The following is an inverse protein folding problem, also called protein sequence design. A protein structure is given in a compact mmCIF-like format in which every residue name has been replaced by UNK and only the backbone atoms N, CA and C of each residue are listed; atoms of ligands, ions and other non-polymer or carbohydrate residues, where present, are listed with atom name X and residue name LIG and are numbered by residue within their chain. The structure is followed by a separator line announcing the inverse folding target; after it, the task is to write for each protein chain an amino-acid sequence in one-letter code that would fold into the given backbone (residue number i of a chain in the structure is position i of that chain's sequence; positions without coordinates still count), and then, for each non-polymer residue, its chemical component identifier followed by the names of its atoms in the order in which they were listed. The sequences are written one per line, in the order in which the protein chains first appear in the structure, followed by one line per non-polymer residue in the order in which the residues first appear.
data_IF_608209236660
#
_entry.id   IF_608209236660
#
_cell.length_a   1.000
_cell.length_b   1.000
_cell.length_c   1.000
_cell.angle_alpha   90.00
_cell.angle_beta   90.00
_cell.angle_gamma   90.00
#
_symmetry.space_group_name_H-M   'P 1'
#
loop_
_entity.id
_entity.type
_entity.pdbx_description
1 polymer ?
#
# COMPACT_ATOMS: atom_id res chain seq x y z
N UNK A 1 -27.14 -10.06 43.35
CA UNK A 1 -25.75 -9.29 42.77
C UNK A 1 -24.57 -10.52 42.00
N UNK A 2 -24.65 -11.65 42.82
CA UNK A 2 -23.59 -12.37 42.73
C UNK A 2 -24.01 -13.05 41.45
N UNK A 3 -24.71 -13.57 41.28
CA UNK A 3 -25.27 -14.08 39.93
C UNK A 3 -25.66 -13.51 38.39
N UNK A 4 -25.73 -12.45 38.76
CA UNK A 4 -25.91 -10.94 37.43
C UNK A 4 -23.91 -10.92 37.22
N UNK A 5 -23.34 -10.71 37.77
CA UNK A 5 -22.01 -10.47 37.64
C UNK A 5 -20.98 -12.07 37.24
N UNK A 6 -21.66 -13.16 37.41
CA UNK A 6 -21.34 -14.47 36.94
C UNK A 6 -21.68 -14.40 35.37
N UNK A 7 -23.18 -14.34 35.39
CA UNK A 7 -23.86 -14.48 33.92
C UNK A 7 -23.08 -13.34 32.63
N UNK A 8 -22.52 -11.75 33.46
CA UNK A 8 -21.80 -11.58 32.64
C UNK A 8 -20.31 -11.45 32.05
N UNK A 9 -19.77 -12.43 32.98
CA UNK A 9 -18.36 -12.65 32.64
C UNK A 9 -18.58 -13.58 31.70
N UNK A 10 -19.41 -15.01 31.90
CA UNK A 10 -19.68 -15.91 30.99
C UNK A 10 -19.91 -15.50 29.48
N UNK A 11 -21.14 -14.74 29.31
CA UNK A 11 -21.18 -13.56 28.14
C UNK A 11 -19.83 -13.44 27.28
N UNK A 12 -19.11 -12.48 28.48
CA UNK A 12 -17.84 -11.56 27.79
C UNK A 12 -17.11 -12.56 27.55
N UNK A 13 -16.61 -13.86 28.30
CA UNK A 13 -16.06 -14.98 27.80
C UNK A 13 -16.24 -15.99 26.39
N UNK A 14 -17.91 -16.05 26.16
CA UNK A 14 -18.51 -16.78 25.04
C UNK A 14 -17.75 -15.53 24.27
N UNK A 15 -18.11 -14.13 24.35
CA UNK A 15 -18.03 -13.60 23.03
C UNK A 15 -16.29 -13.67 22.50
N UNK A 16 -15.29 -13.07 23.89
CA UNK A 16 -13.85 -13.45 22.93
C UNK A 16 -13.44 -14.86 22.56
N UNK A 17 -13.97 -15.93 23.09
CA UNK A 17 -14.18 -17.10 22.79
C UNK A 17 -14.65 -17.01 20.90
N UNK A 18 -15.79 -16.78 20.93
CA UNK A 18 -16.25 -16.65 19.93
C UNK A 18 -15.54 -15.77 18.54
N UNK A 19 -14.56 -14.78 19.02
CA UNK A 19 -13.97 -13.52 18.27
C UNK A 19 -13.14 -14.44 17.69
N UNK A 20 -12.16 -15.53 18.42
CA UNK A 20 -11.12 -16.21 17.98
C UNK A 20 -11.76 -17.34 17.22
N UNK A 21 -12.77 -17.86 17.21
CA UNK A 21 -13.39 -18.85 16.25
C UNK A 21 -13.56 -18.91 15.02
N UNK A 22 -13.62 -17.15 14.86
CA UNK A 22 -13.83 -16.32 13.30
C UNK A 22 -12.76 -16.29 12.27
N UNK A 23 -11.72 -16.98 12.77
CA UNK A 23 -10.33 -16.18 12.22
C UNK A 23 -10.08 -17.70 11.41
N UNK A 24 -10.17 -17.58 9.84
CA UNK A 24 -10.02 -19.05 9.22
C UNK A 24 -8.45 -19.24 8.89
N UNK A 25 -7.61 -20.38 8.59
CA UNK A 25 -6.68 -20.15 8.61
C UNK A 25 -6.12 -19.31 7.44
N UNK A 26 -6.81 -19.29 6.06
CA UNK A 26 -6.68 -18.19 5.15
C UNK A 26 -6.21 -16.49 5.68
N UNK A 27 -7.35 -16.58 6.64
CA UNK A 27 -7.47 -14.92 7.23
C UNK A 27 -5.99 -15.04 8.22
N UNK A 28 -5.69 -16.30 9.66
CA UNK A 28 -4.71 -16.51 10.21
C UNK A 28 -3.24 -15.97 9.55
N UNK A 29 -2.94 -17.01 8.47
CA UNK A 29 -2.02 -17.59 7.66
C UNK A 29 -1.61 -16.29 6.89
N UNK A 30 -2.60 -16.16 5.93
CA UNK A 30 -2.42 -15.17 4.85
C UNK A 30 -3.08 -13.57 5.17
N UNK A 31 -3.67 -13.39 5.69
CA UNK A 31 -4.34 -12.12 5.78
C UNK A 31 -5.36 -11.98 4.68
N UNK A 32 -6.21 -10.70 5.30
CA UNK A 32 -7.40 -10.25 4.55
C UNK A 32 -6.93 -8.98 3.48
N UNK A 33 -5.98 -8.63 3.52
CA UNK A 33 -4.95 -7.34 3.50
C UNK A 33 -3.57 -7.93 2.85
N UNK A 34 -3.19 -7.03 2.08
CA UNK A 34 -1.63 -7.26 1.66
C UNK A 34 -1.62 -5.45 1.37
N UNK A 35 0.42 -5.37 1.57
CA UNK A 35 1.27 -4.20 1.25
C UNK A 35 1.65 -4.36 -0.15
N UNK A 36 1.29 -3.33 -0.99
CA UNK A 36 1.42 -2.36 -1.98
C UNK A 36 2.48 -1.63 -1.94
N UNK A 37 3.66 -2.16 -2.36
CA UNK A 37 4.73 -0.95 -2.59
C UNK A 37 4.76 -0.90 -3.98
N UNK A 38 4.46 0.60 -4.28
CA UNK A 38 4.39 1.06 -5.44
C UNK A 38 5.85 2.27 -5.37
N UNK A 39 5.84 2.39 -6.81
CA UNK A 39 6.97 2.74 -7.41
C UNK A 39 6.97 3.44 -8.85
N UNK A 40 7.01 4.67 -8.67
CA UNK A 40 6.89 5.42 -10.04
C UNK A 40 8.51 5.51 -10.72
N UNK A 41 8.47 4.80 -12.01
CA UNK A 41 9.68 5.04 -12.27
C UNK A 41 9.95 5.91 -12.97
N UNK A 42 11.24 6.73 -13.10
CA UNK A 42 12.01 7.91 -13.13
C UNK A 42 11.29 9.26 -12.82
N UNK A 43 10.20 9.24 -12.66
CA UNK A 43 9.37 10.58 -11.78
C UNK A 43 9.19 10.76 -10.44
N UNK A 44 10.61 10.58 -9.39
CA UNK A 44 10.70 10.80 -7.93
C UNK A 44 10.01 11.70 -7.05
N UNK A 45 9.11 12.65 -8.23
CA UNK A 45 8.21 13.96 -7.62
C UNK A 45 6.83 13.49 -7.52
N UNK A 46 6.30 12.45 -8.55
CA UNK A 46 5.00 12.21 -8.54
C UNK A 46 4.17 11.57 -7.54
N UNK A 47 3.33 12.30 -7.39
CA UNK A 47 2.17 11.58 -6.28
C UNK A 47 1.84 10.58 -6.55
N UNK A 48 1.58 9.42 -5.67
CA UNK A 48 0.71 8.47 -5.24
C UNK A 48 -0.36 8.46 -4.44
N UNK A 49 -1.22 8.21 -5.25
CA UNK A 49 -2.68 8.38 -4.53
C UNK A 49 -3.94 7.11 -4.68
N UNK A 50 -4.10 6.63 -3.62
CA UNK A 50 -5.20 5.48 -3.42
C UNK A 50 -6.40 5.64 -2.55
N UNK A 51 -7.44 5.11 -2.98
CA UNK A 51 -8.88 5.67 -2.53
C UNK A 51 -8.62 6.93 -2.21
N UNK A 52 -8.25 7.76 -3.23
CA UNK A 52 -8.57 9.20 -3.25
C UNK A 52 -7.69 9.69 -2.34
N UNK A 53 -6.81 9.26 -1.39
CA UNK A 53 -5.83 9.77 -0.63
C UNK A 53 -4.70 9.50 -1.00
N UNK A 54 -3.49 10.54 -0.99
CA UNK A 54 -2.25 10.56 -1.20
C UNK A 54 -1.41 10.11 -0.09
N UNK A 55 -0.58 8.73 -0.85
CA UNK A 55 -0.01 7.82 0.07
C UNK A 55 1.62 7.85 0.14
N UNK A 56 2.11 8.73 -0.93
CA UNK A 56 3.57 8.93 -0.78
C UNK A 56 3.93 9.96 -2.21
N UNK A 57 5.23 9.74 -2.62
CA UNK A 57 5.62 10.70 -3.99
C UNK A 57 6.89 9.87 -3.84
N UNK A 58 6.90 9.46 -5.54
CA UNK A 58 7.74 8.79 -6.04
C UNK A 58 7.61 7.23 -6.00
N UNK A 59 7.82 7.47 -4.24
CA UNK A 59 7.04 5.90 -3.68
C UNK A 59 6.29 5.69 -2.92
N UNK A 60 5.40 4.90 -3.01
CA UNK A 60 4.39 3.99 -1.35
C UNK A 60 3.97 3.31 -1.08
N UNK A 61 4.20 3.15 0.62
CA UNK A 61 3.49 1.77 0.71
C UNK A 61 2.79 1.95 1.59
N UNK A 62 1.03 0.42 1.38
CA UNK A 62 0.08 1.12 1.65
C UNK A 62 -0.27 -0.53 2.04
N UNK A 63 -1.68 -0.77 2.58
CA UNK A 63 -2.29 -2.04 2.65
C UNK A 63 -3.43 -2.10 2.09
N UNK A 64 -3.84 -2.98 1.23
CA UNK A 64 -4.46 -3.28 -0.13
C UNK A 64 -5.43 -3.91 0.52
N UNK A 65 -7.01 -4.02 0.25
CA UNK A 65 -7.39 -5.37 0.55
C UNK A 65 -7.34 -6.28 -1.06
N UNK A 66 -7.29 -7.74 -0.45
CA UNK A 66 -7.34 -8.87 -1.34
C UNK A 66 -8.59 -9.02 -1.79
N UNK A 67 -9.71 -8.96 -1.27
CA UNK A 67 -10.93 -9.12 -2.09
C UNK A 67 -11.11 -8.04 -3.18
N UNK A 68 -10.09 -6.64 -3.86
CA UNK A 68 -10.29 -6.14 -4.34
C UNK A 68 -9.22 -6.15 -5.14
N UNK A 69 -8.68 -7.10 -4.73
CA UNK A 69 -7.38 -7.27 -5.97
C UNK A 69 -7.66 -7.18 -7.05
N UNK A 70 -8.73 -7.36 -7.76
CA UNK A 70 -9.06 -6.98 -9.49
C UNK A 70 -9.98 -5.62 -9.94
N UNK A 71 -10.07 -4.98 -8.83
CA UNK A 71 -10.19 -3.27 -8.95
C UNK A 71 -9.57 -2.25 -7.88
N UNK A 72 -8.13 -2.41 -8.45
CA UNK A 72 -7.29 -1.89 -7.50
C UNK A 72 -6.62 -0.51 -8.16
N UNK A 73 -6.84 0.72 -8.48
CA UNK A 73 -6.78 1.60 -9.03
C UNK A 73 -5.61 2.45 -7.94
N UNK A 74 -4.67 3.41 -8.83
CA UNK A 74 -3.53 3.92 -8.49
C UNK A 74 -3.60 5.49 -9.27
N UNK A 75 -3.66 6.54 -8.44
CA UNK A 75 -3.65 7.68 -9.57
C UNK A 75 -2.48 7.98 -8.87
N UNK A 76 -1.80 8.62 -10.26
CA UNK A 76 -0.60 9.65 -10.31
C UNK A 76 -0.46 10.46 -10.90
N UNK A 77 0.17 11.73 -9.71
CA UNK A 77 -0.04 13.33 -10.44
C UNK A 77 1.72 13.63 -10.17
N UNK A 78 2.01 14.63 -10.91
CA UNK A 78 2.85 15.35 -10.72
C UNK A 78 2.80 16.55 -10.87
N UNK A 79 3.37 17.59 -9.83
CA UNK A 79 2.64 19.08 -10.16
C UNK A 79 3.39 19.96 -11.52
N UNK A 80 2.61 20.20 -12.86
CA UNK A 80 2.12 20.90 -13.55
C UNK A 80 2.47 19.72 -14.83
N UNK A 81 1.76 18.39 -14.49
CA UNK A 81 1.67 16.95 -15.71
C UNK A 81 0.13 16.39 -15.28
N UNK A 82 0.27 15.89 -16.26
CA UNK A 82 -1.13 15.23 -16.92
C UNK A 82 -1.80 13.97 -16.06
N UNK A 83 -2.75 14.18 -15.18
CA UNK A 83 -2.81 13.18 -14.33
C UNK A 83 -3.39 11.47 -15.36
N UNK A 84 -2.37 10.33 -14.37
CA UNK A 84 -2.70 9.20 -15.07
C UNK A 84 -3.17 8.22 -13.96
N UNK A 85 -4.35 7.41 -14.69
CA UNK A 85 -4.55 6.32 -13.29
C UNK A 85 -4.11 4.90 -14.03
N UNK A 86 -4.06 4.10 -13.48
CA UNK A 86 -3.09 2.75 -13.26
C UNK A 86 -4.17 1.86 -12.50
N UNK A 87 -4.93 1.52 -13.51
CA UNK A 87 -6.03 0.38 -12.74
C UNK A 87 -5.41 -1.59 -13.17
N UNK A 88 -5.20 -1.91 -12.39
CA UNK A 88 -5.26 -3.14 -11.96
C UNK A 88 -6.43 -4.04 -12.02
N UNK A 89 -6.84 -4.81 -12.92
CA UNK A 89 -8.14 -5.92 -12.64
C UNK A 89 -7.98 -6.93 -12.76
N UNK A 90 -6.83 -7.52 -12.56
CA UNK A 90 -6.42 -8.97 -12.42
C UNK A 90 -6.03 -9.64 -11.28
N UNK A 91 -6.69 -10.70 -10.42
CA UNK A 91 -6.42 -11.09 -9.47
C UNK A 91 -6.21 -12.69 -9.79
N UNK A 92 -5.21 -13.40 -8.79
CA UNK A 92 -5.35 -14.59 -8.93
C UNK A 92 -5.44 -15.49 -7.65
N UNK A 93 -5.90 -16.94 -7.99
CA UNK A 93 -6.41 -17.64 -7.01
C UNK A 93 -4.98 -18.37 -5.53
N UNK A 94 -5.01 -17.98 -4.55
CA UNK A 94 -4.13 -18.82 -3.49
C UNK A 94 -4.64 -20.26 -3.07
N UNK A 95 -4.50 -21.07 -4.08
CA UNK A 95 -5.25 -22.64 -3.96
C UNK A 95 -4.87 -23.21 -2.69
N UNK A 96 -3.46 -22.94 -1.91
CA UNK A 96 -2.84 -23.21 -0.63
C UNK A 96 -3.91 -22.94 0.06
N UNK A 97 -4.79 -21.45 0.23
CA UNK A 97 -5.21 -21.26 1.35
C UNK A 97 -6.95 -21.81 1.21
N UNK A 98 -6.99 -22.54 0.37
CA UNK A 98 -8.14 -23.07 0.25
C UNK A 98 -7.96 -24.39 0.86
N UNK A 99 -7.05 -25.69 0.34
CA UNK A 99 -6.68 -26.76 1.12
C UNK A 99 -6.38 -26.44 2.70
N UNK A 100 -5.74 -25.49 2.98
CA UNK A 100 -5.27 -25.33 3.94
C UNK A 100 -6.73 -25.10 5.18
N UNK A 101 -8.00 -24.57 5.06
CA UNK A 101 -9.20 -24.10 5.26
C UNK A 101 -10.01 -25.29 5.18
N UNK A 102 -9.85 -26.45 3.87
CA UNK A 102 -10.66 -27.46 3.93
C UNK A 102 -10.39 -28.54 5.16
N UNK A 103 -9.04 -28.54 5.08
CA UNK A 103 -8.58 -29.42 6.25
C UNK A 103 -8.66 -29.23 7.83
N UNK A 104 -8.88 -27.90 8.17
CA UNK A 104 -8.18 -27.19 9.29
C UNK A 104 -9.78 -26.71 9.75
N UNK A 105 -10.79 -26.59 9.32
CA UNK A 105 -12.31 -25.72 9.28
C UNK A 105 -13.32 -26.09 8.26
N UNK A 106 -13.30 -27.30 8.46
CA UNK A 106 -14.59 -28.25 8.85
C UNK A 106 -14.88 -28.52 9.32
N UNK A 107 -16.04 -28.06 10.19
CA UNK A 107 -16.85 -28.63 10.99
C UNK A 107 -18.00 -29.68 10.75
N UNK A 108 -18.56 -30.25 11.57
CA UNK A 108 -19.94 -31.34 11.29
C UNK A 108 -21.34 -30.27 11.92
N UNK A 109 -22.54 -30.23 11.33
CA UNK A 109 -23.99 -30.15 11.52
C UNK A 109 -24.73 -31.10 11.28
N UNK A 110 -25.31 -31.47 12.23
CA UNK A 110 -25.57 -33.14 11.90
C UNK A 110 -25.42 -34.20 11.33
N UNK A 111 -23.68 -34.05 11.13
CA UNK A 111 -23.18 -35.42 11.10
C UNK A 111 -22.74 -34.81 9.51
N UNK A 112 -23.44 -33.69 8.79
CA UNK A 112 -23.30 -32.82 7.38
C UNK A 112 -21.58 -32.18 7.76
N UNK A 113 -20.29 -32.90 6.84
CA UNK A 113 -19.16 -31.96 6.96
C UNK A 113 -19.60 -30.55 6.68
N UNK A 114 -19.62 -29.20 7.13
CA UNK A 114 -19.53 -28.07 6.73
C UNK A 114 -18.42 -27.18 6.70
N UNK A 115 -18.20 -26.40 5.59
CA UNK A 115 -16.18 -25.95 5.51
C UNK A 115 -16.49 -24.44 5.87
N UNK A 116 -16.96 -24.06 6.77
CA UNK A 116 -17.43 -23.02 6.72
C UNK A 116 -16.20 -21.53 7.25
N UNK A 117 -14.90 -22.26 7.36
CA UNK A 117 -13.40 -21.58 6.59
C UNK A 117 -13.61 -21.01 5.82
N UNK A 118 -14.51 -21.95 4.38
CA UNK A 118 -14.25 -21.60 3.04
C UNK A 118 -15.47 -20.09 2.77
N UNK A 119 -16.39 -19.65 4.14
CA UNK A 119 -16.83 -18.99 3.86
C UNK A 119 -16.54 -17.85 4.21
N UNK A 120 -15.56 -17.86 5.69
CA UNK A 120 -14.92 -16.59 6.17
C UNK A 120 -13.91 -16.27 5.00
N UNK A 121 -12.95 -17.02 4.22
CA UNK A 121 -11.79 -17.24 3.61
C UNK A 121 -12.36 -16.30 2.31
N UNK A 122 -13.46 -16.71 1.89
CA UNK A 122 -14.02 -16.27 0.73
C UNK A 122 -14.75 -14.91 0.80
N UNK A 123 -15.14 -14.40 2.11
CA UNK A 123 -15.83 -12.98 2.36
C UNK A 123 -14.66 -12.02 2.82
N UNK A 124 -13.41 -12.28 3.58
CA UNK A 124 -12.37 -12.00 3.62
C UNK A 124 -11.48 -11.56 2.53
N UNK A 125 -11.87 -12.15 1.61
CA UNK A 125 -11.02 -12.12 0.55
C UNK A 125 -9.70 -12.89 0.82
N UNK A 126 -9.55 -13.51 1.46
CA UNK A 126 -8.52 -14.19 1.88
C UNK A 126 -7.44 -15.21 0.62
N UNK A 127 -8.53 -15.81 -0.18
CA UNK A 127 -8.46 -16.51 -1.03
C UNK A 127 -7.72 -15.64 -2.46
N UNK A 128 -7.93 -14.49 -2.11
CA UNK A 128 -6.97 -14.07 -3.55
C UNK A 128 -5.88 -13.31 -3.63
N UNK A 129 -4.85 -13.03 -4.12
CA UNK A 129 -4.33 -12.10 -4.60
C UNK A 129 -3.95 -11.57 -5.98
N UNK A 130 -3.20 -10.20 -5.81
CA UNK A 130 -3.01 -9.98 -6.65
C UNK A 130 -2.01 -11.19 -8.38
N UNK A 131 -2.81 -10.63 -9.56
CA UNK A 131 -1.60 -11.27 -10.28
C UNK A 131 -0.56 -10.72 -10.56
N UNK A 132 0.08 -12.09 -11.15
CA UNK A 132 1.87 -11.16 -10.91
C UNK A 132 2.10 -11.30 -12.86
N UNK A 133 0.78 -11.65 -13.15
CA UNK A 133 1.67 -11.69 -14.90
C UNK A 133 0.43 -10.48 -15.53
N UNK A 134 -0.11 -9.66 -14.88
CA UNK A 134 -0.71 -7.97 -15.12
C UNK A 134 0.93 -7.31 -14.84
N UNK A 135 1.00 -6.72 -15.88
CA UNK A 135 2.08 -5.54 -16.10
C UNK A 135 2.44 -4.60 -15.00
N UNK A 136 3.26 -4.86 -14.54
CA UNK A 136 3.94 -3.81 -13.43
C UNK A 136 3.45 -4.03 -12.20
N UNK A 137 3.10 -5.64 -12.48
CA UNK A 137 2.73 -6.36 -10.80
C UNK A 137 3.92 -7.53 -10.68
N UNK A 138 4.68 -7.17 -9.21
CA UNK A 138 5.62 -8.38 -9.09
C UNK A 138 5.98 -8.94 -7.68
N UNK A 139 5.41 -9.90 -7.26
CA UNK A 139 5.50 -10.99 -6.04
C UNK A 139 7.06 -10.82 -5.33
N UNK A 140 6.78 -9.93 -4.37
CA UNK A 140 7.97 -9.76 -3.38
C UNK A 140 7.61 -11.00 -2.29
N UNK A 141 6.82 -11.31 -1.59
CA UNK A 141 6.54 -12.12 -0.89
C UNK A 141 5.02 -12.44 -0.88
N UNK A 142 4.65 -13.91 0.42
CA UNK A 142 2.93 -13.75 0.20
C UNK A 142 2.11 -12.71 0.76
N UNK A 143 2.62 -11.82 1.44
CA UNK A 143 1.98 -10.02 2.15
C UNK A 143 2.53 -9.31 1.32
N UNK A 144 3.59 -9.18 0.66
CA UNK A 144 4.27 -7.76 -0.33
C UNK A 144 4.21 -7.99 -1.67
N UNK A 145 3.96 -7.18 -2.63
CA UNK A 145 3.84 -7.03 -3.81
C UNK A 145 4.06 -5.76 -3.88
N UNK A 146 4.72 -5.75 -5.28
CA UNK A 146 5.49 -4.63 -5.67
C UNK A 146 4.37 -4.18 -7.21
N UNK A 147 4.59 -2.82 -7.38
CA UNK A 147 3.39 -2.18 -8.44
C UNK A 147 4.95 -0.90 -8.95
N UNK A 148 5.31 -1.48 -10.02
CA UNK A 148 5.81 -0.20 -11.00
C UNK A 148 5.29 0.08 -12.05
N UNK A 149 5.31 1.63 -11.74
CA UNK A 149 4.04 2.41 -12.42
C UNK A 149 4.93 2.94 -13.79
N UNK A 150 4.81 3.09 -15.20
CA UNK A 150 5.28 3.53 -15.91
C UNK A 150 4.47 5.31 -16.18
N UNK A 151 4.91 6.38 -15.34
CA UNK A 151 4.03 7.37 -15.53
C UNK A 151 4.30 8.29 -17.01
N UNK A 152 3.60 8.18 -18.18
CA UNK A 152 4.08 9.45 -18.94
C UNK A 152 3.26 10.25 -19.28
N UNK A 153 2.35 10.90 -17.78
CA UNK A 153 1.49 12.27 -17.77
C UNK A 153 2.68 13.35 -18.03
N UNK A 154 4.02 13.15 -17.88
CA UNK A 154 4.74 14.06 -17.74
C UNK A 154 5.71 13.85 -18.98
N UNK A 155 5.60 15.11 -19.81
CA UNK A 155 7.24 14.93 -20.81
C UNK A 155 8.30 14.79 -20.11
N UNK A 156 9.44 13.66 -21.26
CA UNK A 156 10.73 13.98 -20.68
C UNK A 156 11.50 15.21 -20.22
N UNK A 157 10.74 15.85 -20.83
CA UNK A 157 11.74 17.50 -20.52
C UNK A 157 11.06 18.42 -19.28
N UNK A 158 10.28 18.13 -18.49
CA UNK A 158 9.69 18.52 -17.37
C UNK A 158 11.06 18.56 -16.43
N UNK A 159 12.20 19.58 -16.49
CA UNK A 159 12.54 19.59 -14.93
C UNK A 159 11.60 20.92 -14.09
N UNK A 160 10.62 20.32 -13.72
CA UNK A 160 9.46 21.39 -12.88
C UNK A 160 10.81 21.48 -11.45
N UNK A 161 10.87 22.10 -10.94
CA UNK A 161 11.20 22.65 -9.60
C UNK A 161 11.59 21.71 -8.80
N UNK A 162 12.60 21.45 -8.66
CA UNK A 162 13.11 20.14 -7.83
C UNK A 162 12.97 21.17 -6.32
N UNK A 163 12.37 20.82 -5.45
CA UNK A 163 11.97 20.97 -4.48
C UNK A 163 13.25 21.28 -3.67
N UNK A 164 14.42 21.61 -3.99
CA UNK A 164 15.59 21.99 -2.98
C UNK A 164 15.46 22.23 -1.91
N UNK A 165 16.12 21.29 -1.30
CA UNK A 165 16.03 21.66 0.21
C UNK A 165 16.79 22.24 0.61
N UNK A 166 16.83 23.23 1.91
CA UNK A 166 17.71 24.16 2.08
C UNK A 166 19.19 23.92 1.95
N UNK A 167 19.48 22.85 2.50
CA UNK A 167 20.60 21.97 2.13
C UNK A 167 21.25 21.76 0.66
N UNK A 168 20.40 21.71 0.08
CA UNK A 168 20.94 21.45 -1.56
C UNK A 168 21.06 22.88 -2.70
N UNK A 169 20.09 23.80 -1.92
CA UNK A 169 20.06 25.10 -2.83
C UNK A 169 21.49 26.02 -2.30
N UNK A 170 21.80 25.53 -0.81
CA UNK A 170 22.74 26.22 -0.59
C UNK A 170 24.65 25.54 -1.04
N UNK A 171 24.32 24.42 -1.22
CA UNK A 171 25.51 23.55 -1.84
C UNK A 171 25.71 23.95 -3.36
N UNK A 172 24.80 24.38 -4.03
CA UNK A 172 24.38 24.77 -5.53
C UNK A 172 25.18 25.92 -5.45
N UNK A 173 24.77 27.06 -4.69
CA UNK A 173 25.13 28.49 -4.20
C UNK A 173 26.65 28.28 -3.98
N UNK A 174 27.16 27.20 -3.55
CA UNK A 174 28.29 27.73 -3.12
C UNK A 174 29.34 27.04 -4.46
N UNK A 175 28.52 26.18 -5.44
CA UNK A 175 29.22 25.52 -6.60
C UNK A 175 29.00 26.60 -7.48
N UNK A 176 28.37 27.61 -7.40
CA UNK A 176 28.60 28.97 -8.71
C UNK A 176 29.05 29.83 -8.17
N UNK A 177 29.92 30.34 -6.79
CA UNK A 177 30.44 30.79 -6.32
C UNK A 177 31.82 30.36 -6.56
N UNK A 178 32.07 29.08 -6.71
CA UNK A 178 33.24 28.08 -6.70
C UNK A 178 33.76 28.31 -8.45
N UNK A 179 32.85 28.02 -8.91
CA UNK A 179 33.05 28.60 -10.67
C UNK A 179 33.47 30.05 -10.89
N UNK A 180 33.24 30.62 -10.08
CA UNK A 180 33.26 32.27 -10.09
C UNK A 180 32.23 33.02 -11.37
N UNK A 181 31.56 32.36 -11.21
CA UNK A 181 29.52 32.85 -12.14
C UNK A 181 28.98 33.72 -10.53
N UNK A 182 29.37 33.78 -9.85
CA UNK A 182 28.59 34.36 -8.33
C UNK A 182 29.73 35.09 -7.92
N UNK A 183 29.20 36.40 -7.71
CA UNK A 183 30.29 37.58 -6.24
C UNK A 183 29.81 36.91 -5.58
N UNK A 184 30.78 37.08 -4.34
CA UNK A 184 30.67 36.67 -2.73
C UNK A 184 29.19 37.48 -2.23
N UNK A 185 29.00 38.71 -2.83
CA UNK A 185 27.96 39.61 -2.31
C UNK A 185 26.99 38.59 -2.82
N UNK A 186 26.55 38.47 -3.69
CA UNK A 186 25.50 37.63 -4.21
C UNK A 186 25.63 36.55 -3.49
N UNK A 187 26.54 35.68 -3.18
CA UNK A 187 26.43 34.69 -2.70
C UNK A 187 25.61 34.83 -1.41
N UNK A 188 26.08 35.94 -0.41
CA UNK A 188 26.01 36.01 0.58
C UNK A 188 24.77 36.58 1.04
N UNK A 189 23.83 37.49 -0.15
CA UNK A 189 22.67 37.94 -0.22
C UNK A 189 21.68 37.10 -0.16
N UNK A 190 21.90 36.03 -1.43
CA UNK A 190 21.27 34.92 -1.69
C UNK A 190 21.23 33.57 -0.39
N UNK A 191 22.26 33.45 -0.01
CA UNK A 191 22.33 32.35 1.24
C UNK A 191 21.57 33.13 2.53
N UNK A 192 21.17 34.10 2.87
CA UNK A 192 20.59 34.72 3.31
C UNK A 192 19.09 34.46 3.53
N UNK A 193 18.54 34.87 1.88
CA UNK A 193 17.43 34.66 2.04
C UNK A 193 16.43 33.14 1.92
N UNK A 194 17.99 32.23 1.65
CA UNK A 194 17.71 30.69 1.87
C UNK A 194 17.52 30.30 3.11
N UNK A 195 18.02 30.95 4.08
CA UNK A 195 17.90 30.64 5.57
C UNK A 195 16.95 31.38 6.28
N UNK A 196 16.45 32.15 6.25
CA UNK A 196 15.30 33.32 6.55
C UNK A 196 13.77 32.64 6.04
N UNK A 197 13.63 31.80 4.43
CA UNK A 197 12.71 31.04 4.90
C UNK A 197 12.70 29.84 5.57
#
# INVERSE_FOLDING_TARGET
MIHTLFKLKTKLGILVISSMLLSSCGVIIGGSKYYAHVTVENHPKAVISYDGNAKGIGEADFLAPRKDADSFSITVKEPGCDEQVFDFTEKSFRGWTLVGTLVTWTGTIGGIPVPWGLIVDGASGSFWKPNVYESGVSKINYKNFHYSLNYTGCPDKYNGPILKTKAERLTELKRLLDEGILTLEEFNAEKKKILAE
#
